data_IF_051501019873
#
_entry.id   IF_051501019873
#
_cell.length_a   1.000
_cell.length_b   1.000
_cell.length_c   1.000
_cell.angle_alpha   90.00
_cell.angle_beta   90.00
_cell.angle_gamma   90.00
#
_symmetry.space_group_name_H-M   'P 1'
#
loop_
_entity.id
_entity.type
_entity.pdbx_description
1 polymer ?
#
# COMPACT_ATOMS: atom_id res chain seq x y z
N UNK A 1 15.75 -40.25 53.76
CA UNK A 1 15.99 -38.54 52.99
C UNK A 1 16.19 -38.27 51.76
N UNK A 2 15.84 -37.65 51.15
CA UNK A 2 15.02 -36.96 50.34
C UNK A 2 16.55 -36.37 49.34
N UNK A 3 16.49 -36.96 47.96
CA UNK A 3 16.96 -36.71 46.49
C UNK A 3 16.12 -36.92 45.47
N UNK A 4 15.56 -36.11 45.49
CA UNK A 4 15.58 -35.57 43.86
C UNK A 4 15.28 -36.33 42.62
N UNK A 5 14.40 -36.46 42.32
CA UNK A 5 13.83 -37.36 40.72
C UNK A 5 13.24 -35.67 40.15
N UNK A 6 14.65 -35.10 39.37
CA UNK A 6 14.67 -34.59 38.71
C UNK A 6 15.38 -34.58 37.40
N UNK A 7 15.00 -35.53 37.10
CA UNK A 7 15.70 -35.82 35.47
C UNK A 7 14.71 -36.16 34.57
N UNK A 8 13.53 -35.48 33.83
CA UNK A 8 12.76 -35.90 32.73
C UNK A 8 11.62 -35.14 32.65
N UNK A 9 12.34 -33.52 32.24
CA UNK A 9 12.28 -33.04 31.14
C UNK A 9 12.71 -31.78 30.92
N UNK A 10 13.80 -32.41 29.47
CA UNK A 10 14.36 -31.30 28.89
C UNK A 10 14.59 -32.30 27.64
N UNK A 11 14.18 -31.25 26.23
CA UNK A 11 14.01 -31.68 24.66
C UNK A 11 13.15 -32.34 23.94
N UNK A 12 11.94 -31.90 24.65
CA UNK A 12 10.88 -31.52 23.24
C UNK A 12 11.07 -30.33 23.09
N UNK A 13 10.66 -29.83 21.90
CA UNK A 13 10.74 -28.20 20.92
C UNK A 13 12.62 -27.47 20.75
N UNK A 14 13.41 -28.51 19.71
CA UNK A 14 13.88 -27.60 18.92
C UNK A 14 12.90 -26.85 18.10
N UNK A 15 13.00 -25.84 18.60
CA UNK A 15 12.13 -24.91 18.23
C UNK A 15 12.29 -24.77 16.12
N UNK A 16 11.37 -25.00 15.27
CA UNK A 16 11.29 -24.81 14.28
C UNK A 16 10.93 -22.90 14.17
N UNK A 17 12.05 -22.18 14.46
CA UNK A 17 12.47 -20.83 14.17
C UNK A 17 13.02 -20.57 12.98
N UNK A 18 12.47 -21.25 12.05
CA UNK A 18 12.02 -20.61 10.36
C UNK A 18 11.11 -19.36 10.58
N UNK A 19 11.19 -18.63 11.52
CA UNK A 19 10.71 -17.12 10.99
C UNK A 19 11.35 -16.71 9.53
N UNK A 20 10.23 -17.45 8.39
CA UNK A 20 10.13 -16.61 7.15
C UNK A 20 10.16 -15.43 7.33
N UNK A 21 11.34 -14.92 7.18
CA UNK A 21 11.36 -13.94 6.46
C UNK A 21 10.71 -13.79 4.99
N UNK A 22 9.55 -14.42 4.65
CA UNK A 22 8.79 -14.69 3.98
C UNK A 22 8.61 -13.52 3.24
N UNK A 23 9.38 -12.92 1.92
CA UNK A 23 9.29 -11.82 1.59
C UNK A 23 8.54 -10.68 1.53
N UNK A 24 8.74 -9.74 2.37
CA UNK A 24 7.80 -8.96 2.79
C UNK A 24 7.25 -7.90 1.61
N UNK A 25 6.66 -8.82 0.67
CA UNK A 25 6.07 -7.45 -0.22
C UNK A 25 5.56 -6.72 0.46
N UNK A 26 5.71 -5.22 0.13
CA UNK A 26 5.95 -4.13 0.86
C UNK A 26 4.20 -3.61 0.88
N UNK A 27 3.69 -3.71 1.78
CA UNK A 27 2.20 -3.44 1.77
C UNK A 27 1.97 -2.44 1.10
N UNK A 28 1.43 -2.85 0.14
CA UNK A 28 0.91 -1.42 -0.91
C UNK A 28 -0.21 -0.71 0.24
N UNK A 29 -0.89 -1.19 1.50
CA UNK A 29 -1.68 -0.55 2.05
C UNK A 29 -1.51 0.68 2.36
N UNK A 30 -2.21 1.79 2.63
CA UNK A 30 -1.74 3.20 2.96
C UNK A 30 -3.10 4.53 2.22
N UNK A 31 -2.91 5.75 2.42
CA UNK A 31 -3.89 6.19 1.84
C UNK A 31 -2.45 6.97 0.92
N UNK A 32 -3.06 7.35 -0.79
CA UNK A 32 -2.41 7.92 -1.57
C UNK A 32 -3.66 9.23 -1.92
N UNK A 33 -2.20 10.17 -2.68
CA UNK A 33 -2.91 11.09 -2.69
C UNK A 33 -2.47 11.58 -4.43
N UNK A 34 -3.79 12.32 -4.68
CA UNK A 34 -3.29 12.18 -6.16
C UNK A 34 -2.51 13.30 -6.75
N UNK A 35 -1.58 13.42 -8.11
CA UNK A 35 -0.58 14.25 -8.50
C UNK A 35 -0.49 14.20 -9.79
N UNK A 36 -0.67 14.96 -10.84
CA UNK A 36 -0.57 15.21 -11.96
C UNK A 36 0.61 16.66 -12.31
N UNK A 37 1.20 16.38 -13.25
CA UNK A 37 2.21 17.54 -13.54
C UNK A 37 1.19 19.13 -14.17
N UNK A 38 0.00 19.18 -14.18
CA UNK A 38 -0.84 20.37 -14.16
C UNK A 38 -1.06 20.98 -12.84
N UNK A 39 -1.15 20.03 -11.99
CA UNK A 39 -1.23 21.15 -10.95
C UNK A 39 -0.11 21.41 -9.87
N UNK A 40 -0.62 22.14 -9.31
CA UNK A 40 1.00 22.29 -8.37
C UNK A 40 0.90 22.29 -6.97
N UNK A 41 1.39 20.49 -6.74
CA UNK A 41 1.26 19.87 -5.69
C UNK A 41 0.20 18.53 -5.93
N UNK A 42 0.07 18.10 -4.77
CA UNK A 42 -0.23 16.87 -3.99
C UNK A 42 -2.05 17.06 -4.01
N UNK A 43 -2.84 16.33 -3.74
CA UNK A 43 -4.04 16.23 -3.38
C UNK A 43 -4.31 17.22 -2.62
N UNK A 44 -5.06 17.60 -1.76
CA UNK A 44 -5.61 17.75 -0.03
C UNK A 44 -6.09 16.80 0.54
N UNK A 45 -6.79 15.82 -0.51
CA UNK A 45 -7.15 14.21 0.26
C UNK A 45 -6.80 13.32 -0.07
N UNK A 46 -6.86 12.37 0.44
CA UNK A 46 -6.89 11.06 -0.78
C UNK A 46 -7.09 10.22 -1.66
N UNK A 47 -6.87 10.53 -2.95
CA UNK A 47 -7.86 9.86 -4.03
C UNK A 47 -7.87 8.73 -3.97
N UNK A 48 -7.08 7.50 -3.56
CA UNK A 48 -6.83 5.45 -3.17
C UNK A 48 -6.52 5.77 -1.72
N UNK A 49 -7.42 4.73 -1.56
CA UNK A 49 -7.00 3.83 -0.42
C UNK A 49 -7.24 2.30 -0.87
N UNK A 50 -6.08 1.91 0.34
CA UNK A 50 -5.72 0.16 -0.25
C UNK A 50 -6.02 -0.22 1.17
N UNK A 51 -6.67 -1.07 1.36
CA UNK A 51 -6.43 -1.67 2.80
C UNK A 51 -7.01 -3.39 2.33
N UNK A 52 -5.32 -3.75 2.40
CA UNK A 52 -5.08 -5.50 2.68
C UNK A 52 -5.45 -5.31 0.45
N UNK A 53 -6.59 -6.58 -0.26
CA UNK A 53 -6.75 -6.71 -1.32
C UNK A 53 -7.69 -5.79 -2.04
N UNK A 54 -8.06 -4.43 -1.07
CA UNK A 54 -8.98 -3.33 -1.86
C UNK A 54 -8.32 -2.35 -2.05
N UNK A 55 -8.97 -1.40 -3.41
CA UNK A 55 -8.33 -0.22 -3.80
C UNK A 55 -9.55 0.11 -3.93
N UNK A 56 -9.90 1.08 -2.73
CA UNK A 56 -10.94 2.23 -3.20
C UNK A 56 -10.56 3.59 -3.74
N UNK A 57 -10.88 3.62 -5.05
CA UNK A 57 -10.65 5.21 -5.47
C UNK A 57 -12.35 5.82 -5.62
N UNK A 58 -11.67 7.26 -5.19
CA UNK A 58 -12.49 8.17 -4.51
C UNK A 58 -12.23 9.74 -5.45
N UNK A 59 -13.03 9.51 -6.58
CA UNK A 59 -12.74 10.86 -7.48
C UNK A 59 -13.32 12.53 -6.82
N UNK A 60 -12.61 12.85 -6.93
CA UNK A 60 -12.04 14.46 -6.06
C UNK A 60 -12.05 14.38 -5.28
N UNK A 61 -11.36 13.21 -4.35
CA UNK A 61 -10.87 12.66 -3.11
C UNK A 61 -12.22 12.35 -2.01
N UNK A 62 -11.62 11.75 -0.68
CA UNK A 62 -11.91 10.92 0.05
C UNK A 62 -12.62 11.89 0.80
N UNK A 63 -12.88 13.06 1.06
CA UNK A 63 -13.35 14.14 2.28
C UNK A 63 -15.18 14.21 1.70
N UNK A 64 -14.84 14.30 0.68
CA UNK A 64 -16.09 14.42 -0.68
C UNK A 64 -16.53 14.15 -1.76
N UNK A 65 -16.46 12.60 -2.12
CA UNK A 65 -15.86 12.23 -2.94
C UNK A 65 -17.04 12.65 -3.86
N UNK A 66 -16.92 12.50 -5.45
CA UNK A 66 -17.98 12.60 -6.58
C UNK A 66 -18.41 11.42 -6.94
N UNK A 67 -18.12 10.68 -6.53
CA UNK A 67 -17.59 8.91 -6.93
C UNK A 67 -16.79 8.10 -6.46
N UNK A 68 -17.60 6.77 -6.25
CA UNK A 68 -16.01 5.96 -4.91
C UNK A 68 -16.48 4.46 -6.81
N UNK A 69 -15.00 3.74 -7.04
CA UNK A 69 -14.67 2.90 -7.64
C UNK A 69 -13.80 1.62 -6.67
N UNK A 70 -14.10 0.28 -6.62
CA UNK A 70 -13.52 -0.89 -5.70
C UNK A 70 -12.88 -1.47 -7.16
N UNK A 71 -11.29 -2.05 -6.58
CA UNK A 71 -10.89 -3.05 -7.72
C UNK A 71 -10.25 -3.77 -6.33
N UNK A 72 -10.48 -4.99 -6.48
CA UNK A 72 -9.25 -6.43 -6.08
C UNK A 72 -8.02 -6.01 -6.72
N UNK A 73 -6.82 -6.19 -6.14
CA UNK A 73 -5.60 -6.56 -5.88
C UNK A 73 -5.18 -7.88 -6.59
N UNK A 74 -4.50 -8.05 -7.88
CA UNK A 74 -3.63 -9.21 -7.85
C UNK A 74 -2.18 -8.72 -7.53
N UNK A 75 -1.72 -9.17 -6.91
CA UNK A 75 -0.14 -8.78 -6.57
C UNK A 75 0.64 -9.58 -7.71
N UNK A 76 0.50 -10.63 -7.66
CA UNK A 76 1.32 -11.65 -8.61
C UNK A 76 1.55 -11.03 -10.40
N UNK A 77 0.45 -10.78 -10.52
CA UNK A 77 -0.68 -10.31 -12.20
C UNK A 77 -0.02 -8.59 -11.89
N UNK A 78 0.07 -7.83 -11.11
CA UNK A 78 0.26 -6.57 -10.84
C UNK A 78 -1.30 -5.75 -11.92
N UNK A 79 -2.42 -6.56 -11.45
CA UNK A 79 -3.77 -5.89 -11.59
C UNK A 79 -4.28 -5.42 -10.63
N UNK A 80 -5.58 -4.66 -11.65
CA UNK A 80 -6.80 -4.49 -10.24
C UNK A 80 -7.77 -4.66 -10.89
N UNK A 81 -8.83 -5.25 -10.54
CA UNK A 81 -10.25 -5.73 -11.02
C UNK A 81 -11.22 -5.18 -10.62
N UNK A 82 -12.25 -5.01 -11.37
CA UNK A 82 -13.24 -4.22 -10.63
C UNK A 82 -14.19 -3.24 -11.75
N UNK A 83 -15.59 -2.70 -11.81
CA UNK A 83 -16.03 -1.62 -12.54
C UNK A 83 -16.20 -2.11 -14.13
N UNK A 84 -16.25 -3.59 -14.26
CA UNK A 84 -16.27 -4.31 -15.58
C UNK A 84 -14.78 -4.28 -15.95
N UNK A 85 -14.08 -3.63 -15.81
CA UNK A 85 -12.43 -3.83 -16.19
C UNK A 85 -11.20 -4.02 -15.80
N UNK A 86 -10.52 -4.18 -16.16
CA UNK A 86 -9.23 -4.82 -15.41
C UNK A 86 -8.21 -4.12 -16.12
N UNK A 87 -7.35 -3.82 -15.06
CA UNK A 87 -6.42 -2.19 -15.40
C UNK A 87 -4.81 -2.71 -14.77
N UNK A 88 -3.85 -2.98 -15.43
CA UNK A 88 -2.28 -2.71 -14.58
C UNK A 88 -2.13 -1.53 -14.15
N UNK A 89 -1.25 -2.14 -13.02
CA UNK A 89 -0.64 -1.07 -12.16
C UNK A 89 0.89 -1.41 -11.97
N UNK A 90 1.78 -0.17 -11.74
CA UNK A 90 2.90 -0.50 -10.98
C UNK A 90 3.21 0.46 -9.86
N UNK A 91 3.99 -0.21 -9.45
CA UNK A 91 4.28 0.65 -7.87
C UNK A 91 6.05 1.26 -7.68
N UNK A 92 6.57 2.02 -7.81
CA UNK A 92 7.95 2.74 -7.03
C UNK A 92 7.76 2.86 -6.00
N UNK A 93 8.76 1.12 -5.05
CA UNK A 93 8.59 1.76 -3.61
C UNK A 93 9.71 2.42 -3.29
N UNK A 94 10.78 3.06 -3.47
CA UNK A 94 11.55 3.76 -3.43
C UNK A 94 10.47 5.36 -3.03
N UNK A 95 9.89 5.62 -4.35
CA UNK A 95 9.27 6.84 -4.07
C UNK A 95 7.97 7.05 -3.85
N UNK A 96 7.73 5.62 -3.41
CA UNK A 96 6.04 5.66 -3.09
C UNK A 96 4.91 5.86 -4.74
N UNK A 97 4.85 5.61 -5.15
CA UNK A 97 4.71 6.12 -6.62
C UNK A 97 3.26 4.99 -7.46
N UNK A 98 2.28 5.28 -6.81
CA UNK A 98 1.43 4.36 -7.39
C UNK A 98 0.95 4.55 -9.04
N UNK A 99 0.95 3.68 -10.06
CA UNK A 99 0.53 4.28 -10.97
C UNK A 99 -0.32 3.39 -11.55
N UNK A 100 -1.47 3.45 -11.73
CA UNK A 100 -3.34 2.76 -12.29
C UNK A 100 -3.83 4.18 -13.44
N UNK A 101 -3.81 2.98 -14.31
CA UNK A 101 -4.78 3.75 -15.48
C UNK A 101 -6.26 3.85 -14.88
N UNK A 102 -6.99 4.35 -13.01
CA UNK A 102 -7.97 4.58 -12.75
C UNK A 102 -8.48 5.95 -13.71
N UNK A 103 -7.34 6.96 -13.99
CA UNK A 103 -7.73 8.37 -14.49
C UNK A 103 -6.91 8.29 -15.81
N UNK A 104 -7.37 9.46 -16.79
CA UNK A 104 -7.01 9.28 -17.80
C UNK A 104 -5.24 10.10 -17.30
N UNK A 105 -4.63 9.79 -18.70
CA UNK A 105 -3.46 10.91 -18.70
C UNK A 105 -2.45 10.57 -17.75
N UNK A 106 -1.34 11.57 -16.99
CA UNK A 106 -0.46 10.79 -16.49
C UNK A 106 -0.35 10.74 -14.92
N UNK A 107 -1.75 10.90 -14.32
CA UNK A 107 -2.28 10.53 -13.14
C UNK A 107 -1.20 9.75 -12.48
N UNK A 108 -0.59 9.96 -11.24
CA UNK A 108 -0.19 9.22 -10.06
C UNK A 108 -0.71 9.50 -8.84
N UNK A 109 -0.54 8.32 -7.99
CA UNK A 109 -0.90 8.58 -6.69
C UNK A 109 0.04 8.37 -5.56
N UNK A 110 0.49 9.30 -4.79
CA UNK A 110 1.37 9.51 -3.78
C UNK A 110 1.21 8.90 -2.67
N UNK A 111 2.02 7.85 -2.46
CA UNK A 111 1.68 7.26 -1.12
C UNK A 111 1.75 8.52 0.16
N UNK A 112 0.82 8.62 1.30
CA UNK A 112 1.15 9.16 2.34
C UNK A 112 2.48 8.61 2.92
N UNK A 113 3.41 10.19 3.73
CA UNK A 113 4.81 9.88 4.26
C UNK A 113 5.72 9.20 3.13
N UNK A 114 5.70 8.72 1.94
CA UNK A 114 6.45 8.40 1.20
C UNK A 114 7.52 9.74 0.86
N UNK A 115 9.25 9.15 0.52
CA UNK A 115 9.96 9.83 -0.09
C UNK A 115 9.66 11.09 -1.11
N UNK A 116 8.98 11.05 -2.00
CA UNK A 116 7.87 11.70 -2.88
C UNK A 116 7.19 12.56 -2.32
N UNK A 117 6.11 12.27 -1.56
CA UNK A 117 5.40 12.85 -0.81
C UNK A 117 5.66 13.74 0.41
N UNK A 118 7.04 13.67 0.81
CA UNK A 118 7.55 14.43 1.92
C UNK A 118 8.40 16.06 0.89
N UNK A 119 8.81 15.32 -0.10
CA UNK A 119 9.41 16.42 -1.43
C UNK A 119 8.46 17.51 -1.60
N UNK A 120 6.94 16.86 -2.07
CA UNK A 120 6.03 17.57 -3.08
C UNK A 120 5.33 18.50 -1.45
N UNK A 121 5.38 18.63 -0.15
CA UNK A 121 4.49 18.78 0.71
C UNK A 121 6.09 19.77 1.06
N UNK A 122 7.01 19.98 0.83
CA UNK A 122 8.18 20.81 0.74
C UNK A 122 8.10 22.05 -0.02
N UNK A 123 7.82 21.67 -1.34
CA UNK A 123 7.75 22.83 -2.20
C UNK A 123 6.22 23.26 -2.35
N UNK A 124 5.28 22.78 -1.80
CA UNK A 124 3.87 23.75 -1.55
C UNK A 124 3.93 24.92 -0.42
N UNK A 125 5.02 24.88 0.49
CA UNK A 125 5.25 25.70 1.04
C UNK A 125 6.26 27.21 1.28
N UNK A 126 6.96 26.98 -0.13
CA UNK A 126 7.78 27.92 -0.83
C UNK A 126 6.98 28.86 -1.86
#
# INVERSE_FOLDING_TARGET
MKKKVLFLVTMIAAAIFMVSCGNKTASLDGEYYFYADYRNGISKSPWVVIEGKTLTYYSGGKDKPSGTLRFSIDFEKKTLTGENKVITYSYDKENGILSAGIESGNAQFIKKDSKKYKELKKTEKD
#
